data_IF_376555346904
#
_entry.id   IF_376555346904
#
_cell.length_a   1.000
_cell.length_b   1.000
_cell.length_c   1.000
_cell.angle_alpha   90.00
_cell.angle_beta   90.00
_cell.angle_gamma   90.00
#
_symmetry.space_group_name_H-M   'P 1'
#
loop_
_entity.id
_entity.type
_entity.pdbx_description
1 polymer ?
#
# COMPACT_ATOMS: atom_id res chain seq x y z
N UNK A 1 -18.85 15.53 2.76
CA UNK A 1 -20.35 14.44 2.26
C UNK A 1 -19.51 13.25 1.52
N UNK A 2 -19.66 12.34 2.26
CA UNK A 2 -18.99 11.42 2.63
C UNK A 2 -18.88 10.38 1.25
N UNK A 3 -19.80 10.74 0.23
CA UNK A 3 -19.28 10.24 -1.28
C UNK A 3 -18.07 10.48 -1.64
N UNK A 4 -17.76 12.04 -1.36
CA UNK A 4 -16.80 12.63 -1.63
C UNK A 4 -15.63 12.53 -0.79
N UNK A 5 -15.71 12.27 0.44
CA UNK A 5 -14.54 11.76 0.96
C UNK A 5 -14.11 10.32 1.01
N UNK A 6 -15.25 9.72 0.42
CA UNK A 6 -14.77 8.36 -0.06
C UNK A 6 -13.81 8.31 -1.72
N UNK A 7 -14.69 8.57 -2.27
CA UNK A 7 -13.46 9.02 -3.50
C UNK A 7 -12.41 9.11 -3.47
N UNK A 8 -11.82 10.26 -2.89
CA UNK A 8 -10.79 10.66 -2.24
C UNK A 8 -10.20 10.12 -1.64
N UNK A 9 -10.66 8.92 -1.02
CA UNK A 9 -9.75 7.67 -0.21
C UNK A 9 -9.15 6.90 -1.34
N UNK A 10 -10.56 6.63 -1.74
CA UNK A 10 -9.97 5.61 -3.32
C UNK A 10 -8.95 6.20 -3.90
N UNK A 11 -9.15 7.54 -4.37
CA UNK A 11 -7.83 7.89 -5.16
C UNK A 11 -6.33 8.04 -4.53
N UNK A 12 -6.28 8.65 -3.66
CA UNK A 12 -5.10 8.46 -2.73
C UNK A 12 -4.59 7.34 -2.57
N UNK A 13 -5.65 5.99 -2.58
CA UNK A 13 -4.53 4.24 -2.19
C UNK A 13 -4.18 4.07 -3.79
N UNK A 14 -5.18 4.85 -4.65
CA UNK A 14 -4.51 4.14 -6.05
C UNK A 14 -3.75 5.13 -6.70
N UNK A 15 -3.15 6.24 -6.14
CA UNK A 15 -2.14 7.41 -6.58
C UNK A 15 -0.60 6.36 -5.64
N UNK A 16 -0.89 6.35 -4.50
CA UNK A 16 0.08 5.36 -3.48
C UNK A 16 0.40 4.03 -4.26
N UNK A 17 -0.73 3.50 -4.53
CA UNK A 17 -0.13 2.55 -5.54
C UNK A 17 0.38 2.43 -7.10
N UNK A 18 0.12 3.26 -7.48
CA UNK A 18 0.71 3.69 -8.55
C UNK A 18 2.50 4.84 -8.57
N UNK A 19 2.53 4.97 -7.50
CA UNK A 19 3.80 5.53 -7.40
C UNK A 19 4.98 4.71 -6.89
N UNK A 20 4.76 3.92 -6.48
CA UNK A 20 5.77 2.89 -6.08
C UNK A 20 5.41 1.55 -7.12
N UNK A 21 4.45 1.22 -7.61
CA UNK A 21 4.96 0.38 -8.80
C UNK A 21 5.73 1.13 -9.65
N UNK A 22 5.79 2.36 -10.02
CA UNK A 22 6.25 3.19 -10.83
C UNK A 22 7.98 3.76 -10.48
N UNK A 23 8.14 3.17 -9.48
CA UNK A 23 9.63 3.36 -8.94
C UNK A 23 9.70 4.53 -8.15
N UNK A 24 8.24 5.88 -8.04
CA UNK A 24 8.27 6.65 -7.61
C UNK A 24 8.77 6.85 -5.91
N UNK A 25 9.31 6.47 -5.14
CA UNK A 25 9.41 6.07 -3.81
C UNK A 25 9.17 6.95 -3.05
N UNK A 26 9.75 8.14 -3.67
CA UNK A 26 10.09 9.98 -2.81
C UNK A 26 8.60 10.06 -3.36
N UNK A 27 7.92 10.09 -3.98
CA UNK A 27 6.51 10.62 -4.34
C UNK A 27 5.38 10.09 -3.07
N UNK A 28 5.81 9.19 -2.53
CA UNK A 28 4.80 8.68 -1.16
C UNK A 28 4.92 9.70 0.23
N UNK A 29 6.73 10.19 0.52
CA UNK A 29 6.31 10.79 1.33
C UNK A 29 5.18 11.54 2.27
N UNK A 30 5.12 12.55 1.00
CA UNK A 30 3.66 13.73 1.11
C UNK A 30 2.88 12.87 1.39
N UNK A 31 2.22 11.44 1.50
CA UNK A 31 1.15 10.77 1.15
C UNK A 31 1.02 9.97 2.34
N UNK A 32 2.23 9.83 3.32
CA UNK A 32 2.35 8.89 4.88
C UNK A 32 2.73 9.84 5.84
N UNK A 33 1.64 9.38 6.66
CA UNK A 33 2.21 10.15 8.28
C UNK A 33 3.54 9.86 8.48
N UNK A 34 4.12 10.38 9.22
CA UNK A 34 5.64 10.50 9.93
C UNK A 34 5.73 9.01 10.83
N UNK A 35 4.41 8.77 11.22
CA UNK A 35 4.70 7.62 12.16
C UNK A 35 3.80 6.16 11.93
N UNK A 36 3.48 6.20 10.49
CA UNK A 36 2.75 5.06 9.93
C UNK A 36 3.68 3.81 10.65
N UNK A 37 2.78 2.88 10.66
CA UNK A 37 2.81 1.27 11.23
C UNK A 37 2.36 0.84 9.89
N UNK A 38 3.47 -0.18 9.52
CA UNK A 38 2.82 -1.38 8.89
C UNK A 38 3.09 -2.85 9.61
N UNK A 39 2.07 -3.88 9.27
CA UNK A 39 2.04 -5.00 10.00
C UNK A 39 2.23 -5.99 8.76
N UNK A 40 2.90 -7.16 9.42
CA UNK A 40 3.19 -8.33 8.42
C UNK A 40 1.94 -9.36 8.38
N UNK A 41 1.84 -10.61 7.45
CA UNK A 41 0.62 -11.40 8.02
C UNK A 41 1.26 -11.65 9.03
N UNK A 42 -0.08 -12.24 9.30
CA UNK A 42 -0.35 -12.84 10.76
C UNK A 42 0.14 -12.46 12.61
N UNK A 43 0.43 -10.81 11.93
CA UNK A 43 1.21 -9.80 13.03
C UNK A 43 2.14 -10.57 13.39
N UNK A 44 3.33 -11.26 12.66
CA UNK A 44 4.68 -11.72 12.71
C UNK A 44 5.66 -11.04 12.76
N UNK A 45 4.89 -9.36 12.90
CA UNK A 45 6.39 -8.07 13.00
C UNK A 45 5.59 -6.89 12.34
N UNK A 46 6.18 -5.64 12.71
CA UNK A 46 6.09 -4.34 12.50
C UNK A 46 7.05 -3.47 12.26
N UNK A 47 6.85 -2.83 10.96
CA UNK A 47 7.88 -1.33 10.61
C UNK A 47 7.04 0.27 11.35
N UNK A 48 7.98 0.81 11.96
CA UNK A 48 7.40 2.15 12.81
C UNK A 48 8.08 2.96 11.89
N UNK A 49 7.34 4.00 11.88
CA UNK A 49 8.00 5.38 10.94
C UNK A 49 7.62 5.79 9.53
N UNK A 50 7.76 6.51 8.85
CA UNK A 50 8.03 6.33 7.45
C UNK A 50 9.11 6.49 6.66
N UNK A 51 10.13 6.65 7.05
CA UNK A 51 12.02 6.25 6.64
C UNK A 51 12.13 4.81 6.45
N UNK A 52 11.42 3.98 7.56
CA UNK A 52 11.22 2.59 7.70
C UNK A 52 10.54 1.86 6.52
N UNK A 53 9.28 2.58 6.57
CA UNK A 53 8.06 2.27 5.69
C UNK A 53 8.61 2.44 4.51
N UNK A 54 9.29 3.62 3.80
CA UNK A 54 9.64 3.91 2.33
C UNK A 54 10.86 3.24 1.97
N UNK A 55 11.64 2.76 2.90
CA UNK A 55 12.90 2.30 2.57
C UNK A 55 12.32 0.66 1.78
N UNK A 56 11.28 -0.09 3.03
CA UNK A 56 10.98 -1.33 1.66
C UNK A 56 10.45 -1.32 0.72
N UNK A 57 9.59 -0.52 0.30
CA UNK A 57 9.27 -0.14 -1.11
C UNK A 57 10.28 0.04 -2.15
N UNK A 58 11.18 1.00 -1.52
CA UNK A 58 12.84 1.14 -1.91
C UNK A 58 13.61 0.30 -2.48
N UNK A 59 13.93 -0.45 -1.58
CA UNK A 59 14.49 -1.87 -1.78
C UNK A 59 13.88 -2.95 -2.81
N UNK A 60 12.39 -2.65 -2.81
CA UNK A 60 11.83 -3.85 -3.83
C UNK A 60 11.88 -3.11 -4.93
N UNK A 61 11.95 -1.77 -5.28
CA UNK A 61 12.08 -1.37 -6.71
C UNK A 61 13.19 -1.32 -7.34
N UNK A 62 14.14 -1.26 -6.44
CA UNK A 62 15.72 -1.35 -6.41
C UNK A 62 15.95 -2.81 -7.71
N UNK A 63 15.41 -3.86 -6.17
CA UNK A 63 16.24 -5.45 -6.77
C UNK A 63 14.86 -6.26 -7.59
N UNK A 64 13.64 -5.66 -7.58
CA UNK A 64 12.50 -6.08 -8.50
C UNK A 64 12.08 -5.65 -9.38
N UNK A 65 11.95 -6.28 -10.33
CA UNK A 65 11.07 -5.90 -11.90
C UNK A 65 9.52 -6.20 -11.53
N UNK A 66 8.40 -5.25 -11.76
CA UNK A 66 6.99 -6.01 -11.76
C UNK A 66 6.68 -5.93 -13.16
N UNK A 67 6.04 -6.87 -13.16
CA UNK A 67 5.70 -7.54 -14.98
C UNK A 67 4.45 -7.44 -15.12
N UNK A 68 3.81 -7.43 -14.24
CA UNK A 68 2.00 -7.74 -14.10
C UNK A 68 1.56 -7.22 -12.74
N UNK A 69 0.48 -6.65 -12.87
CA UNK A 69 -0.02 -5.62 -11.23
C UNK A 69 -1.29 -5.90 -11.58
N UNK A 70 -2.76 -6.41 -10.55
CA UNK A 70 -3.83 -6.20 -10.81
C UNK A 70 -4.34 -6.15 -9.81
N UNK A 71 -5.55 -4.68 -9.28
CA UNK A 71 -6.37 -4.99 -8.35
C UNK A 71 -7.22 -4.98 -8.31
N UNK A 72 -8.19 -5.86 -7.21
CA UNK A 72 -9.60 -5.90 -7.82
C UNK A 72 -10.42 -5.85 -6.02
N UNK A 73 -11.46 -6.10 -5.60
CA UNK A 73 -12.15 -6.04 -4.68
C UNK A 73 -12.36 -4.92 -3.69
N UNK A 74 -11.88 -3.19 -4.34
CA UNK A 74 -11.77 -2.07 -3.18
C UNK A 74 -12.56 -2.18 -2.65
N UNK A 75 -12.76 -1.98 -1.30
CA UNK A 75 -13.60 -1.09 -0.25
C UNK A 75 -12.95 -0.57 0.59
N UNK A 76 -14.20 0.41 0.77
CA UNK A 76 -13.72 1.89 1.48
C UNK A 76 -14.62 2.23 2.14
N UNK A 77 -14.60 2.30 3.53
CA UNK A 77 -15.19 2.52 4.61
C UNK A 77 -14.51 3.81 5.17
N UNK A 78 -15.73 4.87 5.40
CA UNK A 78 -15.07 6.54 5.94
C UNK A 78 -16.07 6.20 7.42
N UNK A 79 -15.36 7.02 8.07
CA UNK A 79 -15.85 7.68 9.39
C UNK A 79 -15.32 8.46 9.78
N UNK A 80 -15.99 9.75 9.44
CA UNK A 80 -15.35 10.83 9.68
C UNK A 80 -14.10 11.49 9.24
N UNK A 81 -12.99 11.78 9.62
CA UNK A 81 -11.96 11.69 9.27
C UNK A 81 -10.62 10.56 9.18
N UNK A 82 -11.56 9.42 9.29
CA UNK A 82 -11.00 8.59 9.07
C UNK A 82 -11.39 7.14 8.24
N UNK A 83 -10.51 6.58 7.44
CA UNK A 83 -11.13 5.83 6.09
C UNK A 83 -10.00 4.25 5.93
N UNK A 84 -10.91 3.17 5.93
CA UNK A 84 -10.21 2.61 5.67
C UNK A 84 -10.51 1.62 4.68
N UNK A 85 -9.47 1.26 3.63
CA UNK A 85 -9.38 0.52 2.44
C UNK A 85 -9.00 -0.77 2.28
N UNK A 86 -9.85 -2.00 2.05
CA UNK A 86 -9.34 -2.64 1.88
C UNK A 86 -9.28 -3.42 0.30
N UNK A 87 -8.12 -4.28 -0.21
CA UNK A 87 -7.98 -5.09 -1.63
C UNK A 87 -7.44 -5.88 -1.85
N UNK A 88 -7.51 -6.81 -2.87
CA UNK A 88 -7.06 -8.04 -3.29
C UNK A 88 -6.31 -7.10 -4.19
N UNK A 89 -4.89 -8.07 -4.45
CA UNK A 89 -3.69 -7.46 -5.70
C UNK A 89 -3.26 -8.88 -6.15
N UNK A 90 -2.96 -9.14 -7.29
CA UNK A 90 -2.02 -10.05 -7.85
C UNK A 90 -1.06 -9.56 -8.88
N UNK A 91 0.14 -10.02 -8.53
CA UNK A 91 1.71 -9.40 -9.37
C UNK A 91 2.42 -10.58 -9.45
N UNK A 92 2.90 -10.42 -10.67
CA UNK A 92 4.17 -10.98 -11.48
C UNK A 92 5.18 -10.33 -11.30
N UNK A 93 6.44 -10.60 -10.87
CA UNK A 93 7.56 -10.00 -10.48
C UNK A 93 8.79 -10.70 -10.71
N UNK A 94 9.83 -10.24 -11.34
CA UNK A 94 11.31 -10.83 -11.36
C UNK A 94 12.28 -10.40 -10.20
N UNK A 95 12.92 -11.07 -9.36
CA UNK A 95 14.20 -11.13 -8.31
C UNK A 95 14.99 -11.83 -8.66
N UNK A 96 16.39 -10.84 -8.25
CA UNK A 96 17.61 -12.12 -8.77
C UNK A 96 17.27 -12.69 -9.83
N UNK A 97 16.63 -13.00 -11.07
CA UNK A 97 16.63 -13.76 -12.24
C UNK A 97 16.16 -14.65 -11.80
N UNK A 98 14.93 -14.33 -10.97
CA UNK A 98 13.66 -15.59 -10.49
C UNK A 98 12.61 -14.82 -10.54
N UNK A 99 11.64 -15.68 -10.85
CA UNK A 99 9.73 -15.02 -11.46
C UNK A 99 9.42 -15.40 -10.18
N UNK A 100 8.25 -14.71 -9.74
CA UNK A 100 7.60 -15.02 -8.55
C UNK A 100 6.15 -14.71 -8.97
N UNK A 101 5.16 -15.00 -8.35
CA UNK A 101 3.68 -14.94 -8.26
C UNK A 101 3.08 -14.57 -7.16
N UNK A 102 2.74 -13.18 -6.97
CA UNK A 102 2.15 -13.05 -5.44
C UNK A 102 0.87 -12.65 -5.63
N UNK A 103 0.18 -13.27 -4.58
CA UNK A 103 -1.92 -13.01 -4.09
C UNK A 103 -1.35 -12.47 -2.99
N UNK A 104 -2.70 -11.24 -2.37
CA UNK A 104 -2.54 -10.70 -0.95
C UNK A 104 -3.27 -9.94 -0.84
N UNK A 105 -3.52 -9.74 0.25
CA UNK A 105 -4.87 -8.85 0.41
C UNK A 105 -4.14 -8.00 1.49
N UNK A 106 -4.30 -6.23 1.35
CA UNK A 106 -4.03 -5.40 2.13
C UNK A 106 -5.25 -4.66 3.02
N UNK A 107 -5.12 -4.03 3.96
CA UNK A 107 -5.65 -2.93 4.85
C UNK A 107 -4.69 -1.63 4.75
N UNK A 108 -5.38 -0.72 4.83
CA UNK A 108 -4.50 0.48 4.52
C UNK A 108 -5.72 1.30 5.70
N UNK A 109 -5.31 2.38 6.98
CA UNK A 109 -5.87 3.24 7.13
C UNK A 109 -5.44 4.54 6.67
N UNK A 110 -6.24 5.44 6.51
CA UNK A 110 -6.01 6.73 6.36
C UNK A 110 -7.05 7.71 7.28
N UNK A 111 -6.21 9.11 7.59
CA UNK A 111 -6.50 10.17 8.47
C UNK A 111 -6.39 11.08 7.43
N UNK A 112 -7.89 12.11 7.94
CA UNK A 112 -7.92 13.50 6.92
C UNK A 112 -6.83 14.49 7.91
N UNK A 113 -6.31 14.86 7.02
CA UNK A 113 -4.91 15.88 7.72
C UNK A 113 -4.54 17.25 6.81
N UNK A 114 -5.06 18.34 6.80
CA UNK A 114 -5.07 19.49 5.77
C UNK A 114 -5.88 19.36 4.63
N UNK A 115 -7.04 18.86 4.96
CA UNK A 115 -7.87 18.39 3.85
C UNK A 115 -7.30 17.43 2.95
N UNK A 116 -6.48 16.64 3.86
CA UNK A 116 -5.86 15.59 2.53
C UNK A 116 -5.69 14.53 3.20
N UNK A 117 -6.12 13.33 2.44
CA UNK A 117 -5.92 11.58 2.81
C UNK A 117 -4.59 11.28 3.52
N UNK A 118 -3.77 11.32 4.35
CA UNK A 118 -2.77 10.43 4.63
C UNK A 118 -2.68 9.03 5.36
N UNK A 119 -1.80 8.17 4.94
CA UNK A 119 -1.93 6.89 5.25
C UNK A 119 -1.12 7.02 6.79
N UNK A 120 -1.93 6.66 7.39
CA UNK A 120 -1.29 6.10 8.87
C UNK A 120 -0.98 4.97 9.11
N UNK A 121 -1.42 3.81 8.95
CA UNK A 121 -1.57 2.38 8.94
C UNK A 121 -1.51 1.55 7.93
N UNK A 122 -0.69 0.41 7.84
CA UNK A 122 -1.03 -0.92 6.95
C UNK A 122 -0.87 -2.18 7.23
N UNK A 123 -1.47 -2.59 7.18
CA UNK A 123 -2.04 -4.45 7.30
C UNK A 123 -1.49 -5.26 6.16
N UNK A 124 -0.89 -5.68 6.14
CA UNK A 124 -0.37 -7.16 4.96
C UNK A 124 -1.38 -8.09 5.54
N UNK A 125 -2.84 -8.47 5.56
CA UNK A 125 -3.59 -9.72 5.64
C UNK A 125 -3.44 -10.64 5.46
N UNK A 126 -3.19 -10.96 3.95
CA UNK A 126 -2.76 -12.45 3.45
C UNK A 126 -1.63 -11.78 2.70
N UNK A 127 -0.68 -13.03 2.36
CA UNK A 127 -0.05 -12.84 1.17
C UNK A 127 0.93 -14.31 0.63
N UNK A 128 0.39 -14.59 -0.34
CA UNK A 128 1.13 -15.75 -0.74
C UNK A 128 1.56 -15.70 -1.58
N UNK A 129 2.96 -16.02 -2.26
CA UNK A 129 4.26 -15.65 -3.34
C UNK A 129 4.70 -17.44 -3.12
N UNK A 130 4.61 -17.84 -4.72
CA UNK A 130 5.27 -18.69 -4.91
C UNK A 130 5.97 -18.69 -6.46
N UNK A 131 6.90 -19.54 -6.91
CA UNK A 131 7.49 -19.12 -7.84
C UNK A 131 6.62 -18.99 -9.30
N UNK A 132 7.06 -18.63 -10.40
CA UNK A 132 6.11 -18.37 -11.12
C UNK A 132 6.46 -19.08 -12.99
#
# INVERSE_FOLDING_TARGET
MDESKRERAAAAMRQINRAWRDGRVADLAPMVHPKIVMVFPDFIGKIQGCEDFLAGFHDFCQNATIQEYREDDQQVDVAGDTAVITFRYEMVYVRSGERYHVNGRDLWVFQMQDEAWMAVWRAMLEMKESPA
#
